data_IF_944684182449
#
_entry.id   IF_944684182449
#
_cell.length_a   1.000
_cell.length_b   1.000
_cell.length_c   1.000
_cell.angle_alpha   90.00
_cell.angle_beta   90.00
_cell.angle_gamma   90.00
#
_symmetry.space_group_name_H-M   'P 1'
#
loop_
_entity.id
_entity.type
_entity.pdbx_description
1 polymer ?
#
# COMPACT_ATOMS: atom_id res chain seq x y z
N UNK A 1 -7.78 10.99 10.78
CA UNK A 1 -6.95 9.68 10.74
C UNK A 1 -5.59 10.26 10.03
N UNK A 2 -4.32 9.89 10.30
CA UNK A 2 -3.43 9.49 9.15
C UNK A 2 -3.49 9.01 7.91
N UNK A 3 -3.20 9.49 6.97
CA UNK A 3 -3.21 8.61 5.72
C UNK A 3 -2.35 7.32 5.71
N UNK A 4 -1.40 7.17 6.66
CA UNK A 4 -0.77 6.08 6.80
C UNK A 4 -1.64 5.19 7.72
N UNK A 5 -1.98 5.47 8.62
CA UNK A 5 -3.33 4.82 9.69
C UNK A 5 -4.48 3.98 8.94
N UNK A 6 -5.01 4.63 7.87
CA UNK A 6 -5.95 4.30 7.11
C UNK A 6 -5.73 3.68 6.05
N UNK A 7 -4.16 3.80 5.28
CA UNK A 7 -3.56 2.62 4.62
C UNK A 7 -3.19 1.08 5.49
N UNK A 8 -2.45 1.30 6.66
CA UNK A 8 -2.54 0.33 7.31
C UNK A 8 -3.82 -0.63 7.47
N UNK A 9 -5.27 -0.24 7.88
CA UNK A 9 -6.41 -0.66 8.09
C UNK A 9 -6.86 -1.28 7.09
N UNK A 10 -6.25 -0.60 5.67
CA UNK A 10 -6.44 -1.39 4.29
C UNK A 10 -5.90 -2.55 3.88
N UNK A 11 -4.95 -2.72 4.63
CA UNK A 11 -3.87 -3.59 4.51
C UNK A 11 -4.06 -4.54 5.85
N UNK A 12 -5.05 -4.45 6.57
CA UNK A 12 -5.77 -5.43 7.67
C UNK A 12 -6.74 -5.68 6.96
N UNK A 13 -7.85 -5.59 6.35
CA UNK A 13 -9.31 -5.97 5.74
C UNK A 13 -8.98 -6.76 4.20
N UNK A 14 -8.35 -5.91 3.67
CA UNK A 14 -7.64 -6.21 2.04
C UNK A 14 -8.35 -7.15 1.43
N UNK A 15 -9.62 -6.46 0.83
CA UNK A 15 -11.23 -6.93 0.72
C UNK A 15 -10.78 -5.99 -1.11
N UNK A 16 -11.35 -6.11 -1.90
CA UNK A 16 -11.26 -5.96 -3.49
C UNK A 16 -11.65 -3.55 -3.31
N UNK A 17 -12.85 -3.65 -2.03
CA UNK A 17 -12.68 -2.03 -2.35
C UNK A 17 -11.84 -1.28 -1.90
N UNK A 18 -11.08 -2.10 -1.17
CA UNK A 18 -9.94 -1.24 -0.68
C UNK A 18 -8.51 -0.94 -1.07
N UNK A 19 -8.51 -1.53 -2.50
CA UNK A 19 -7.77 -1.23 -3.54
C UNK A 19 -7.70 0.19 -4.31
N UNK A 20 -9.33 0.48 -4.16
CA UNK A 20 -9.56 2.04 -4.97
C UNK A 20 -9.52 3.02 -3.50
N UNK A 21 -9.91 2.60 -2.37
CA UNK A 21 -9.91 3.72 -1.36
C UNK A 21 -8.61 4.00 -1.19
N UNK A 22 -7.13 2.99 -1.06
CA UNK A 22 -5.96 3.10 -0.92
C UNK A 22 -5.73 3.94 -2.36
N UNK A 23 -5.82 3.56 -3.66
CA UNK A 23 -5.51 4.88 -4.57
C UNK A 23 -5.95 6.30 -4.66
N UNK A 24 -7.07 6.44 -4.25
CA UNK A 24 -7.90 7.68 -3.85
C UNK A 24 -6.52 8.47 -2.51
N UNK A 25 -6.15 7.32 -1.41
CA UNK A 25 -5.59 8.29 -0.36
C UNK A 25 -4.38 8.73 -0.73
N UNK A 26 -3.72 7.66 -2.21
CA UNK A 26 -2.33 7.86 -2.34
C UNK A 26 -1.95 9.23 -3.87
N UNK A 27 -3.29 9.63 -3.86
CA UNK A 27 -3.22 10.35 -4.90
C UNK A 27 -2.36 11.50 -4.76
N UNK A 28 -2.70 12.13 -3.68
CA UNK A 28 -2.00 13.24 -2.79
C UNK A 28 -0.86 13.46 -3.02
N UNK A 29 -0.13 12.33 -2.74
CA UNK A 29 1.84 11.65 -3.10
C UNK A 29 1.85 11.91 -4.46
N UNK A 30 1.27 11.52 -5.61
CA UNK A 30 1.91 11.13 -6.87
C UNK A 30 1.94 12.69 -7.28
N UNK A 31 1.42 13.94 -6.81
CA UNK A 31 1.50 14.96 -7.46
C UNK A 31 3.15 15.60 -6.69
N UNK A 32 3.99 15.33 -6.15
CA UNK A 32 5.27 15.65 -5.81
C UNK A 32 6.16 14.97 -7.00
N UNK A 33 6.66 15.86 -7.49
CA UNK A 33 7.54 15.59 -8.80
C UNK A 33 8.76 14.49 -8.53
N UNK A 34 8.79 13.75 -7.48
CA UNK A 34 9.83 12.66 -7.48
C UNK A 34 9.32 11.46 -8.10
N UNK A 35 10.63 11.15 -8.74
CA UNK A 35 10.34 9.79 -9.45
C UNK A 35 10.34 8.73 -8.18
N UNK A 36 11.72 9.11 -7.26
CA UNK A 36 11.14 7.58 -5.68
C UNK A 36 9.89 7.48 -5.27
N UNK A 37 9.27 8.83 -5.03
CA UNK A 37 7.58 8.43 -4.35
C UNK A 37 6.32 7.79 -5.59
N UNK A 38 6.78 8.32 -6.92
CA UNK A 38 6.09 7.58 -7.97
C UNK A 38 6.41 6.15 -7.83
N UNK A 39 7.57 5.56 -8.16
CA UNK A 39 7.79 4.33 -8.47
C UNK A 39 7.76 3.46 -6.76
N UNK A 40 7.69 4.07 -5.18
CA UNK A 40 7.22 3.49 -4.13
C UNK A 40 5.88 3.16 -3.92
N UNK A 41 4.89 4.31 -4.33
CA UNK A 41 3.50 3.90 -4.56
C UNK A 41 3.15 3.35 -5.65
N UNK A 42 3.80 2.77 -6.65
CA UNK A 42 3.23 2.46 -7.85
C UNK A 42 3.69 0.48 -7.66
N UNK A 43 5.22 0.09 -6.73
CA UNK A 43 5.48 -1.07 -6.18
C UNK A 43 4.58 -1.32 -4.74
N UNK A 44 3.76 -0.47 -3.80
CA UNK A 44 3.41 -0.52 -2.90
C UNK A 44 1.26 -0.86 -3.38
N UNK A 45 1.07 -0.43 -4.70
CA UNK A 45 0.08 -0.62 -5.33
C UNK A 45 0.05 -1.97 -5.06
N UNK A 46 0.97 -2.46 -6.25
CA UNK A 46 1.37 -4.05 -6.79
C UNK A 46 1.14 -4.83 -5.92
N UNK A 47 1.89 -4.80 -4.52
CA UNK A 47 1.69 -6.05 -3.77
C UNK A 47 0.52 -5.96 -2.94
N UNK A 48 -0.11 -4.90 -2.85
CA UNK A 48 -1.87 -4.80 -2.15
C UNK A 48 -2.23 -5.28 -3.19
N UNK A 49 -2.28 -5.03 -4.40
CA UNK A 49 -3.32 -5.93 -5.54
C UNK A 49 -2.78 -7.47 -5.51
N UNK A 50 -1.69 -7.54 -5.32
CA UNK A 50 -1.39 -8.96 -5.20
C UNK A 50 -2.11 -9.47 -3.62
N UNK A 51 -1.84 -8.88 -2.69
CA UNK A 51 -2.16 -9.53 -1.25
C UNK A 51 -3.83 -9.67 -1.28
N UNK A 52 -4.58 -8.99 -2.04
CA UNK A 52 -5.99 -8.76 -2.06
C UNK A 52 -6.38 -9.67 -2.87
N UNK A 53 -5.95 -9.94 -3.89
CA UNK A 53 -5.84 -11.32 -4.65
C UNK A 53 -5.56 -12.63 -3.82
N UNK A 54 -4.53 -12.68 -2.93
CA UNK A 54 -4.77 -13.74 -2.10
C UNK A 54 -5.43 -14.38 -1.50
N UNK A 55 -5.66 -13.23 -0.62
CA UNK A 55 -6.67 -13.19 0.46
C UNK A 55 -8.59 -14.00 -0.30
N UNK A 56 -8.28 -13.58 -1.80
CA UNK A 56 -9.51 -13.78 -2.03
C UNK A 56 -10.22 -15.08 -2.73
N UNK A 57 -8.62 -15.54 -2.94
CA UNK A 57 -8.48 -17.05 -3.85
C UNK A 57 -8.67 -17.71 -2.28
N UNK A 58 -7.93 -17.36 -1.33
CA UNK A 58 -7.89 -18.39 -0.26
C UNK A 58 -6.21 -19.00 -0.05
N UNK A 59 -5.53 -18.47 -0.91
CA UNK A 59 -3.85 -19.38 -0.95
C UNK A 59 -3.59 -19.12 0.63
N UNK A 60 -4.11 -18.92 1.65
CA UNK A 60 -3.57 -19.20 2.96
C UNK A 60 -2.12 -18.81 3.31
N UNK A 61 -0.97 -19.88 2.68
CA UNK A 61 0.23 -20.22 2.54
C UNK A 61 1.03 -18.74 2.28
N UNK A 62 0.50 -17.65 1.27
CA UNK A 62 1.57 -16.88 1.12
C UNK A 62 0.86 -15.23 1.52
N UNK A 63 -0.33 -15.57 2.47
CA UNK A 63 -0.76 -14.39 2.81
C UNK A 63 -0.18 -13.63 4.02
N UNK A 64 0.23 -14.52 5.24
CA UNK A 64 1.50 -13.62 5.96
C UNK A 64 2.42 -13.27 5.22
N UNK A 65 3.25 -13.34 4.43
CA UNK A 65 4.49 -13.16 3.80
C UNK A 65 4.35 -11.92 3.21
N UNK A 66 3.49 -11.64 2.79
CA UNK A 66 2.83 -10.88 1.67
C UNK A 66 2.21 -9.87 2.33
N UNK A 67 1.52 -9.97 3.31
CA UNK A 67 0.79 -8.77 4.44
C UNK A 67 2.67 -8.58 5.15
N UNK A 68 3.17 -8.72 5.25
CA UNK A 68 4.77 -8.44 5.57
C UNK A 68 5.33 -7.79 4.68
N UNK A 69 5.38 -7.82 3.48
CA UNK A 69 6.10 -7.62 2.28
C UNK A 69 5.41 -5.91 2.01
N UNK A 70 3.93 -5.75 1.88
CA UNK A 70 3.67 -4.38 1.56
C UNK A 70 3.19 -3.45 2.68
N UNK A 71 3.03 -3.97 4.05
CA UNK A 71 3.88 -3.04 4.83
C UNK A 71 5.06 -3.44 4.99
N UNK A 72 6.22 -3.75 4.53
CA UNK A 72 7.42 -2.84 4.35
C UNK A 72 7.57 -1.93 3.40
N UNK A 73 6.95 -2.32 2.54
CA UNK A 73 6.23 -1.13 1.21
C UNK A 73 6.07 0.14 1.58
N UNK A 74 4.90 0.06 2.49
CA UNK A 74 4.23 1.17 3.37
C UNK A 74 5.20 1.94 4.45
N UNK A 75 6.17 1.28 4.72
CA UNK A 75 7.00 1.72 6.13
C UNK A 75 8.28 2.73 5.11
N UNK A 76 8.57 2.23 3.78
CA UNK A 76 9.49 2.75 2.76
C UNK A 76 8.71 4.14 2.04
N UNK A 77 7.56 3.53 1.76
CA UNK A 77 6.60 4.95 1.34
C UNK A 77 6.54 5.78 2.21
N UNK A 78 5.97 5.48 3.57
CA UNK A 78 5.84 6.63 4.45
C UNK A 78 7.18 7.39 4.94
N UNK A 79 8.41 6.75 4.80
CA UNK A 79 9.69 7.29 4.81
C UNK A 79 10.01 8.35 4.02
N UNK A 80 9.55 7.82 2.64
CA UNK A 80 10.10 8.79 1.24
C UNK A 80 9.13 10.31 1.15
N UNK A 81 8.28 10.00 1.43
CA UNK A 81 7.20 11.30 2.23
C UNK A 81 7.89 12.12 2.86
N UNK A 82 7.96 11.69 4.39
CA UNK A 82 8.17 12.20 5.48
C UNK A 82 9.75 12.76 5.52
N UNK A 83 10.40 12.55 4.48
CA UNK A 83 12.02 13.04 4.64
C UNK A 83 11.98 13.98 3.49
N UNK A 84 10.65 14.23 2.86
CA UNK A 84 10.16 15.56 1.74
C UNK A 84 9.33 16.86 2.21
N UNK A 85 9.25 15.99 3.37
CA UNK A 85 7.83 16.84 4.20
C UNK A 85 8.33 18.66 5.38
#
# INVERSE_FOLDING_TARGET
MDCFQRLEALLDSAGVDDVEEATALLRRFKGNKSPAVTAAIDEFMLDFMTLVFVVETGEEGFEKPLRKLVRTRLAILKHLVAVKA
#
